data_IF_246694481963
#
_entry.id   IF_246694481963
#
_cell.length_a   1.000
_cell.length_b   1.000
_cell.length_c   1.000
_cell.angle_alpha   90.00
_cell.angle_beta   90.00
_cell.angle_gamma   90.00
#
_symmetry.space_group_name_H-M   'P 1'
#
loop_
_entity.id
_entity.type
_entity.pdbx_description
1 polymer ?
#
# COMPACT_ATOMS: atom_id res chain seq x y z
N UNK A 1 -21.30 8.90 3.39
CA UNK A 1 -21.26 8.71 4.58
C UNK A 1 -22.83 8.39 4.65
N UNK A 2 -23.02 7.11 5.24
CA UNK A 2 -24.34 6.91 5.19
C UNK A 2 -25.33 6.99 5.96
N UNK A 3 -26.57 7.40 5.49
CA UNK A 3 -27.45 7.66 6.29
C UNK A 3 -27.65 7.09 7.50
N UNK A 4 -28.01 6.29 7.72
CA UNK A 4 -27.95 5.43 9.08
C UNK A 4 -26.30 5.37 10.21
N UNK A 5 -25.27 6.09 9.33
CA UNK A 5 -24.35 6.80 10.20
C UNK A 5 -24.29 7.79 11.08
N UNK A 6 -24.45 8.74 10.19
CA UNK A 6 -25.62 9.96 10.48
C UNK A 6 -26.47 10.33 11.38
N UNK A 7 -27.25 9.04 11.07
CA UNK A 7 -28.57 9.46 12.08
C UNK A 7 -28.26 8.55 13.63
N UNK A 8 -27.45 7.68 13.46
CA UNK A 8 -26.90 6.70 14.64
C UNK A 8 -25.35 7.86 15.59
N UNK A 9 -24.74 8.42 14.84
CA UNK A 9 -24.01 9.17 15.64
C UNK A 9 -24.78 10.30 16.10
N UNK A 10 -26.02 11.07 15.61
CA UNK A 10 -26.40 12.26 15.91
C UNK A 10 -27.20 11.32 17.14
N UNK A 11 -28.00 10.45 17.44
CA UNK A 11 -28.76 9.96 18.10
C UNK A 11 -28.39 9.51 19.51
N UNK A 12 -27.07 8.94 19.56
CA UNK A 12 -26.05 8.20 20.14
C UNK A 12 -25.58 9.81 21.12
N UNK A 13 -25.30 10.79 20.15
CA UNK A 13 -24.33 11.75 21.08
C UNK A 13 -25.68 12.70 21.85
N UNK A 14 -26.89 12.65 21.29
CA UNK A 14 -28.01 13.47 22.29
C UNK A 14 -28.37 12.56 23.63
N UNK A 15 -28.68 11.23 23.63
CA UNK A 15 -28.81 10.02 24.65
C UNK A 15 -28.00 10.08 25.87
N UNK A 16 -26.42 10.30 25.44
CA UNK A 16 -25.45 10.65 26.13
C UNK A 16 -25.18 11.88 27.02
N UNK A 17 -25.93 13.14 26.08
CA UNK A 17 -25.68 14.34 27.01
C UNK A 17 -27.27 14.32 27.49
N UNK A 18 -28.03 13.78 27.13
CA UNK A 18 -29.21 13.44 28.00
C UNK A 18 -29.00 12.83 29.92
N UNK A 19 -27.88 11.96 29.83
CA UNK A 19 -27.12 11.45 31.11
C UNK A 19 -26.94 12.32 32.12
N UNK A 20 -26.63 13.61 32.05
CA UNK A 20 -26.05 14.38 32.40
C UNK A 20 -27.04 15.44 33.66
N UNK A 21 -28.49 15.39 33.26
CA UNK A 21 -29.45 15.63 33.83
C UNK A 21 -29.53 14.59 35.03
N UNK A 22 -29.89 13.16 34.74
CA UNK A 22 -30.10 12.17 36.33
C UNK A 22 -28.71 12.10 36.80
N UNK A 23 -27.11 12.30 35.87
CA UNK A 23 -26.48 12.06 37.13
C UNK A 23 -26.61 13.22 37.93
N UNK A 24 -26.80 14.52 37.35
CA UNK A 24 -26.71 15.64 38.91
C UNK A 24 -27.81 15.33 39.73
N UNK A 25 -29.13 14.95 39.26
CA UNK A 25 -30.35 14.72 40.75
C UNK A 25 -29.75 13.65 41.07
N UNK A 26 -29.17 12.66 40.92
CA UNK A 26 -28.56 11.47 41.57
C UNK A 26 -27.44 11.77 42.52
N UNK A 27 -26.62 12.55 42.09
CA UNK A 27 -25.81 13.69 43.28
C UNK A 27 -26.68 14.30 44.31
N UNK A 28 -27.72 14.83 44.15
CA UNK A 28 -28.35 15.80 44.82
C UNK A 28 -29.06 15.03 45.83
N UNK A 29 -29.79 13.57 45.49
CA UNK A 29 -30.39 12.87 45.94
C UNK A 29 -29.41 12.28 47.70
N UNK A 30 -28.28 11.56 46.75
CA UNK A 30 -27.42 10.98 47.34
C UNK A 30 -26.68 12.10 48.31
N UNK A 31 -26.66 13.28 48.50
CA UNK A 31 -26.19 14.05 49.90
C UNK A 31 -27.60 14.21 50.86
N UNK A 32 -28.69 14.38 50.01
CA UNK A 32 -29.87 14.16 51.35
C UNK A 32 -30.02 12.79 51.78
N UNK A 33 -29.66 11.78 51.33
CA UNK A 33 -29.71 10.11 51.49
C UNK A 33 -31.16 9.86 50.81
N UNK A 34 -31.74 10.63 50.22
CA UNK A 34 -32.77 10.16 49.58
C UNK A 34 -32.56 9.07 48.14
N UNK A 35 -32.79 7.63 48.94
CA UNK A 35 -32.51 6.64 48.12
C UNK A 35 -33.49 5.99 46.79
N UNK A 36 -34.53 6.66 47.16
CA UNK A 36 -35.59 6.36 46.43
C UNK A 36 -35.95 7.51 44.98
N UNK A 37 -35.42 8.77 45.11
CA UNK A 37 -34.89 9.36 43.68
C UNK A 37 -33.64 8.91 42.88
N UNK A 38 -32.48 8.13 44.10
CA UNK A 38 -31.30 7.56 43.61
C UNK A 38 -31.76 6.59 42.45
N UNK A 39 -32.82 5.50 42.96
CA UNK A 39 -33.19 4.51 42.47
C UNK A 39 -33.98 5.00 41.24
N UNK A 40 -34.87 5.87 41.33
CA UNK A 40 -35.23 6.70 40.24
C UNK A 40 -34.35 7.16 39.07
N UNK A 41 -34.03 7.69 39.24
CA UNK A 41 -32.85 8.16 38.52
C UNK A 41 -31.82 7.35 37.62
N UNK A 42 -31.85 5.98 38.35
CA UNK A 42 -30.93 5.44 37.59
C UNK A 42 -31.21 4.82 36.52
N UNK A 43 -32.70 4.60 36.73
CA UNK A 43 -33.65 4.44 35.82
C UNK A 43 -33.68 4.85 34.69
N UNK A 44 -33.48 6.09 35.18
CA UNK A 44 -33.81 6.65 33.53
C UNK A 44 -32.21 6.97 33.03
N UNK A 45 -31.20 6.86 33.18
CA UNK A 45 -29.37 6.95 33.24
C UNK A 45 -29.84 5.40 32.32
N UNK A 46 -30.43 4.26 32.36
CA UNK A 46 -30.62 2.54 32.11
C UNK A 46 -31.06 3.13 30.72
N UNK A 47 -32.53 3.75 30.82
CA UNK A 47 -32.93 4.09 29.00
C UNK A 47 -32.23 5.05 28.20
N UNK A 48 -31.52 6.26 28.91
CA UNK A 48 -30.81 6.97 28.29
C UNK A 48 -29.42 6.00 27.12
N UNK A 49 -28.51 5.13 28.54
CA UNK A 49 -27.63 4.46 27.69
C UNK A 49 -28.12 3.39 26.66
N UNK A 50 -29.17 2.52 26.95
CA UNK A 50 -29.93 1.81 26.01
C UNK A 50 -30.02 2.36 24.55
N UNK A 51 -30.71 3.43 24.52
CA UNK A 51 -31.13 4.33 23.27
C UNK A 51 -29.33 4.44 22.77
N UNK A 52 -28.62 5.30 23.89
CA UNK A 52 -27.32 5.72 23.27
C UNK A 52 -26.64 4.23 22.34
N UNK A 53 -26.62 3.05 22.75
CA UNK A 53 -26.28 1.80 22.17
C UNK A 53 -26.52 1.39 21.13
N UNK A 54 -28.34 1.74 21.08
CA UNK A 54 -29.41 1.24 19.99
C UNK A 54 -28.94 1.94 18.96
N UNK A 55 -28.62 3.38 19.33
CA UNK A 55 -28.15 4.01 18.01
C UNK A 55 -26.67 3.96 17.48
N UNK A 56 -25.55 3.77 18.25
CA UNK A 56 -24.49 3.40 18.29
C UNK A 56 -24.48 1.95 17.22
N UNK A 57 -25.53 0.92 17.55
CA UNK A 57 -25.52 -0.14 16.79
C UNK A 57 -25.94 0.27 15.37
N UNK A 58 -26.76 1.26 15.17
CA UNK A 58 -27.56 2.03 13.59
C UNK A 58 -25.50 2.30 12.91
N UNK A 59 -24.97 3.36 13.61
CA UNK A 59 -24.20 4.42 13.14
C UNK A 59 -22.98 3.06 12.73
N UNK A 60 -22.76 1.89 13.50
CA UNK A 60 -21.89 1.04 13.23
C UNK A 60 -22.11 0.13 11.83
N UNK A 61 -23.61 -0.06 11.84
CA UNK A 61 -24.21 -0.71 10.57
C UNK A 61 -23.89 -0.07 9.36
N UNK A 62 -24.48 1.43 9.38
CA UNK A 62 -24.26 2.73 8.48
C UNK A 62 -22.60 2.56 8.01
N UNK A 63 -21.71 2.47 9.22
CA UNK A 63 -20.46 2.51 8.75
C UNK A 63 -19.63 1.12 7.74
N UNK A 64 -20.65 0.09 8.53
CA UNK A 64 -19.82 -1.12 7.26
C UNK A 64 -20.27 -0.89 5.73
N UNK A 65 -21.53 -0.43 5.83
CA UNK A 65 -22.35 -0.73 4.33
C UNK A 65 -21.01 1.20 3.58
N UNK A 66 -21.02 1.65 4.47
CA UNK A 66 -20.13 2.84 3.49
C UNK A 66 -18.94 2.62 3.52
N UNK A 67 -18.09 1.53 4.21
CA UNK A 67 -16.65 0.65 3.85
C UNK A 67 -17.14 -0.23 2.78
N UNK A 68 -17.92 -1.23 2.50
CA UNK A 68 -18.42 -2.04 1.22
C UNK A 68 -18.47 -1.26 0.52
N UNK A 69 -18.86 0.05 0.47
CA UNK A 69 -18.54 0.61 -0.88
C UNK A 69 -17.84 1.33 -1.61
N UNK A 70 -17.07 2.04 -0.42
CA UNK A 70 -15.91 2.60 -0.44
C UNK A 70 -14.92 1.02 -1.24
N UNK A 71 -14.73 -0.19 -0.75
CA UNK A 71 -14.30 -0.97 -1.14
C UNK A 71 -14.13 -1.50 -2.84
N UNK A 72 -15.66 -1.23 -2.50
CA UNK A 72 -16.18 -1.71 -4.58
C UNK A 72 -15.55 -0.61 -4.97
N UNK A 73 -15.83 0.29 -5.01
CA UNK A 73 -15.46 1.49 -6.03
C UNK A 73 -14.02 1.76 -5.84
N UNK A 74 -13.21 1.49 -5.22
CA UNK A 74 -11.91 0.92 -4.99
C UNK A 74 -11.22 0.28 -6.01
N UNK A 75 -11.93 -0.84 -5.91
CA UNK A 75 -11.67 -2.24 -6.56
C UNK A 75 -12.32 -2.08 -8.28
N UNK A 76 -13.24 -1.29 -8.79
CA UNK A 76 -13.42 -0.82 -10.06
C UNK A 76 -12.34 -0.10 -10.34
N UNK A 77 -12.32 0.68 -9.93
CA UNK A 77 -10.97 1.98 -10.10
C UNK A 77 -10.00 1.24 -10.47
N UNK A 78 -9.43 0.68 -9.25
CA UNK A 78 -8.17 -0.55 -10.06
C UNK A 78 -7.98 -1.41 -11.02
N UNK A 79 -9.45 -2.33 -11.34
CA UNK A 79 -9.63 -3.25 -12.38
C UNK A 79 -9.71 -2.03 -13.98
N UNK A 80 -10.06 -0.69 -13.90
CA UNK A 80 -10.12 0.24 -14.77
C UNK A 80 -8.86 0.63 -15.34
N UNK A 81 -8.31 1.06 -14.00
CA UNK A 81 -6.54 1.57 -14.36
C UNK A 81 -5.87 0.00 -14.97
N UNK A 82 -6.06 -1.38 -14.20
CA UNK A 82 -5.48 -2.53 -14.84
C UNK A 82 -5.69 -2.34 -16.46
N UNK A 83 -6.84 -2.39 -16.71
CA UNK A 83 -7.38 -2.72 -18.43
C UNK A 83 -6.90 -1.46 -18.75
N UNK A 84 -6.89 -0.34 -18.73
CA UNK A 84 -6.05 0.46 -19.67
C UNK A 84 -4.64 0.46 -19.81
N UNK A 85 -4.12 -0.20 -18.65
CA UNK A 85 -2.43 -0.51 -18.59
C UNK A 85 -2.53 -1.32 -19.93
N UNK A 86 -3.62 -2.75 -20.16
CA UNK A 86 -3.32 -3.79 -20.83
C UNK A 86 -3.52 -2.88 -22.21
N UNK A 87 -4.83 -2.33 -22.23
CA UNK A 87 -4.88 -1.87 -23.45
C UNK A 87 -3.63 -0.98 -23.86
N UNK A 88 -2.72 -0.22 -23.30
CA UNK A 88 -1.69 0.82 -24.05
C UNK A 88 -0.91 -0.33 -23.80
N UNK A 89 0.04 -1.05 -23.37
CA UNK A 89 0.71 -2.14 -23.79
C UNK A 89 0.37 -2.81 -24.66
N UNK A 90 -0.62 -3.78 -25.33
CA UNK A 90 -1.18 -4.00 -26.74
C UNK A 90 -0.93 -3.26 -27.82
N UNK A 91 -1.39 -1.77 -27.74
CA UNK A 91 -0.79 -0.51 -28.53
C UNK A 91 0.61 -0.39 -28.98
N UNK A 92 1.23 -0.29 -27.65
CA UNK A 92 3.17 -0.33 -27.86
C UNK A 92 3.46 -1.69 -28.98
N UNK A 93 2.77 -3.19 -28.32
CA UNK A 93 3.13 -3.66 -28.57
C UNK A 93 2.89 -4.14 -30.26
N UNK A 94 1.56 -3.83 -30.54
CA UNK A 94 1.40 -3.21 -32.38
C UNK A 94 2.36 -3.00 -33.08
N UNK A 95 2.66 -1.28 -32.18
CA UNK A 95 3.45 -0.29 -33.03
C UNK A 95 5.22 -1.38 -33.19
N UNK A 96 4.84 -1.91 -32.32
CA UNK A 96 6.93 -2.39 -32.25
C UNK A 96 6.39 -3.69 -33.11
N UNK A 97 5.74 -4.55 -33.33
CA UNK A 97 5.32 -5.17 -34.41
C UNK A 97 5.31 -5.12 -35.82
N UNK A 98 4.64 -3.49 -35.88
CA UNK A 98 4.70 -3.02 -37.34
C UNK A 98 5.91 -2.48 -37.58
N UNK A 99 6.46 -1.88 -36.82
CA UNK A 99 8.04 -1.36 -36.89
C UNK A 99 8.72 -2.73 -37.31
N UNK A 100 8.80 -3.52 -36.72
CA UNK A 100 9.71 -4.97 -37.65
C UNK A 100 9.69 -5.23 -38.45
N UNK A 101 8.52 -5.13 -39.04
CA UNK A 101 7.80 -5.55 -40.24
C UNK A 101 8.32 -4.66 -41.62
N UNK A 102 8.79 -3.28 -40.91
CA UNK A 102 8.74 -2.74 -42.45
C UNK A 102 10.59 -2.05 -42.39
N UNK A 103 11.42 -2.34 -41.12
CA UNK A 103 12.52 -1.68 -41.02
C UNK A 103 13.23 -2.86 -40.24
N UNK A 104 13.50 -3.77 -40.85
CA UNK A 104 14.53 -4.93 -40.30
C UNK A 104 15.91 -4.85 -40.97
N UNK A 105 16.76 -3.88 -40.36
CA UNK A 105 18.18 -3.59 -41.41
C UNK A 105 19.18 -5.29 -40.62
N UNK A 106 19.04 -6.10 -41.50
CA UNK A 106 19.19 -7.47 -41.50
C UNK A 106 21.23 -7.67 -41.47
N UNK A 107 21.46 -7.14 -40.27
CA UNK A 107 22.97 -7.48 -39.54
C UNK A 107 23.21 -8.87 -39.62
N UNK A 108 23.56 -9.59 -40.86
CA UNK A 108 23.84 -10.90 -41.19
C UNK A 108 26.05 -10.82 -40.31
N UNK A 109 25.82 -11.94 -39.41
CA UNK A 109 27.33 -12.12 -39.10
C UNK A 109 27.94 -12.40 -39.93
N UNK A 110 29.38 -12.13 -40.46
CA UNK A 110 30.09 -12.43 -41.57
C UNK A 110 30.83 -13.95 -41.46
N UNK A 111 31.05 -14.55 -42.21
CA UNK A 111 31.49 -15.80 -42.59
C UNK A 111 32.64 -16.03 -41.13
N UNK A 112 33.36 -15.09 -41.03
CA UNK A 112 34.80 -14.63 -40.40
C UNK A 112 34.22 -14.42 -38.76
N UNK A 113 33.00 -13.82 -38.69
CA UNK A 113 33.04 -13.69 -36.88
C UNK A 113 32.20 -14.62 -36.55
N UNK A 114 31.69 -15.54 -37.65
CA UNK A 114 30.78 -17.49 -37.12
C UNK A 114 32.08 -18.22 -36.91
N UNK A 115 33.01 -18.06 -37.31
CA UNK A 115 34.13 -19.06 -36.83
C UNK A 115 34.95 -18.36 -35.30
N UNK A 116 34.40 -17.15 -35.15
CA UNK A 116 35.38 -16.92 -33.84
C UNK A 116 34.46 -17.05 -32.54
N UNK A 117 32.82 -17.25 -32.85
CA UNK A 117 32.01 -17.82 -31.98
C UNK A 117 32.00 -19.61 -31.54
N UNK A 118 32.19 -20.40 -32.87
CA UNK A 118 32.89 -21.54 -32.51
C UNK A 118 33.62 -21.83 -32.29
N UNK A 119 34.85 -21.30 -31.38
CA UNK A 119 36.19 -21.42 -30.69
C UNK A 119 35.65 -21.03 -29.57
N UNK A 120 34.18 -20.85 -29.03
CA UNK A 120 33.86 -20.65 -27.43
C UNK A 120 32.66 -21.64 -27.22
N UNK A 121 32.58 -22.93 -28.29
CA UNK A 121 31.28 -23.82 -27.76
C UNK A 121 31.96 -24.63 -26.54
N UNK A 122 32.73 -24.35 -25.89
CA UNK A 122 33.09 -25.40 -24.49
C UNK A 122 32.56 -24.70 -23.00
N UNK A 123 31.27 -24.40 -23.00
CA UNK A 123 30.46 -24.30 -21.64
C UNK A 123 29.00 -24.42 -21.37
N UNK A 124 27.96 -25.02 -22.08
CA UNK A 124 26.49 -25.03 -21.96
C UNK A 124 26.39 -25.70 -20.67
N UNK A 125 25.97 -24.73 -19.81
CA UNK A 125 25.31 -25.49 -18.57
C UNK A 125 23.91 -24.74 -18.80
N UNK A 126 23.35 -25.44 -19.12
CA UNK A 126 21.74 -25.56 -19.14
C UNK A 126 21.57 -25.45 -17.59
N UNK A 127 20.78 -24.62 -16.84
CA UNK A 127 20.45 -25.00 -15.78
C UNK A 127 20.23 -23.38 -15.03
N UNK A 128 18.54 -22.98 -14.69
CA UNK A 128 18.42 -21.81 -13.84
C UNK A 128 18.98 -22.35 -12.58
N UNK A 129 19.80 -21.28 -12.12
CA UNK A 129 19.79 -20.30 -10.80
C UNK A 129 20.81 -19.07 -10.65
N UNK A 130 19.59 -18.61 -9.96
CA UNK A 130 20.20 -16.93 -9.44
C UNK A 130 20.98 -16.92 -8.43
N UNK A 131 22.22 -16.98 -8.85
CA UNK A 131 23.54 -16.66 -7.99
C UNK A 131 25.01 -16.60 -8.61
N UNK A 132 25.21 -15.04 -9.31
CA UNK A 132 26.45 -14.82 -9.42
C UNK A 132 27.95 -15.02 -8.51
N UNK A 133 28.07 -16.33 -8.80
CA UNK A 133 29.66 -16.61 -8.01
C UNK A 133 30.49 -16.45 -9.04
N UNK A 134 31.27 -14.86 -9.20
CA UNK A 134 32.38 -14.86 -10.20
C UNK A 134 33.39 -15.56 -9.59
N UNK A 135 33.77 -16.84 -9.46
CA UNK A 135 35.23 -17.41 -9.01
C UNK A 135 36.07 -16.10 -10.32
N UNK A 136 37.49 -15.92 -9.63
CA UNK A 136 38.06 -14.58 -9.86
C UNK A 136 39.23 -15.29 -10.83
N UNK A 137 39.08 -15.06 -11.77
CA UNK A 137 40.38 -15.19 -12.76
C UNK A 137 41.17 -13.87 -12.60
N UNK A 138 42.82 -14.23 -11.92
CA UNK A 138 43.41 -13.11 -12.05
C UNK A 138 43.75 -12.50 -13.39
N UNK A 139 43.33 -11.52 -13.69
CA UNK A 139 44.31 -10.53 -14.78
C UNK A 139 43.44 -9.48 -14.80
N UNK A 140 42.28 -8.90 -14.36
CA UNK A 140 41.38 -7.97 -14.75
C UNK A 140 41.77 -6.62 -14.01
N UNK A 141 42.48 -5.62 -14.25
CA UNK A 141 42.92 -4.09 -14.23
C UNK A 141 41.98 -3.60 -13.17
N UNK A 142 41.95 -3.61 -11.72
CA UNK A 142 41.35 -3.10 -10.86
C UNK A 142 40.75 -1.74 -11.26
N UNK A 143 40.13 -1.81 -12.55
CA UNK A 143 39.55 -0.25 -12.38
C UNK A 143 38.73 0.53 -11.69
N UNK A 144 38.73 1.06 -10.65
CA UNK A 144 37.32 1.60 -9.78
C UNK A 144 36.44 2.90 -10.79
N UNK A 145 35.30 2.22 -10.34
CA UNK A 145 34.13 3.26 -11.20
C UNK A 145 34.40 4.82 -10.91
N UNK A 146 35.05 5.38 -12.44
CA UNK A 146 34.97 6.57 -11.97
C UNK A 146 33.87 7.35 -12.36
N UNK A 147 33.09 8.49 -11.84
CA UNK A 147 32.24 9.18 -11.67
C UNK A 147 32.37 10.26 -12.30
N UNK A 148 31.63 10.67 -13.03
CA UNK A 148 32.21 12.08 -13.71
C UNK A 148 31.00 13.19 -13.42
N UNK A 149 31.38 14.34 -13.00
CA UNK A 149 30.62 15.89 -13.01
C UNK A 149 30.25 16.02 -14.15
N UNK A 150 28.73 17.36 -14.20
CA UNK A 150 28.54 17.59 -15.71
C UNK A 150 29.04 18.34 -15.95
N UNK A 151 30.57 18.88 -15.81
CA UNK A 151 31.38 19.45 -16.26
C UNK A 151 32.34 18.53 -16.78
N UNK A 152 32.55 17.00 -16.39
CA UNK A 152 33.55 16.27 -17.24
C UNK A 152 34.17 16.22 -16.59
N UNK A 153 34.57 16.38 -14.87
CA UNK A 153 35.72 16.68 -14.08
C UNK A 153 35.32 14.88 -12.94
N UNK A 154 36.63 13.95 -13.25
CA UNK A 154 36.48 12.89 -12.61
C UNK A 154 36.37 13.01 -10.83
N UNK A 155 35.28 12.68 -9.97
CA UNK A 155 34.99 12.63 -8.53
C UNK A 155 35.56 10.76 -8.50
N UNK A 156 36.91 11.54 -7.69
CA UNK A 156 37.48 10.13 -7.16
C UNK A 156 36.74 9.73 -5.55
N UNK A 157 36.12 8.57 -5.57
CA UNK A 157 35.29 8.06 -4.01
C UNK A 157 36.57 7.67 -3.17
N UNK A 158 36.41 8.87 -2.15
CA UNK A 158 37.24 8.53 -0.64
C UNK A 158 36.08 7.21 -0.38
N UNK A 159 37.21 6.35 -0.25
CA UNK A 159 36.71 5.08 0.76
C UNK A 159 36.60 5.65 1.76
N UNK A 160 35.55 5.47 3.02
CA UNK A 160 35.48 4.96 4.30
C UNK A 160 34.47 5.65 5.27
N UNK A 161 33.24 4.87 5.47
CA UNK A 161 32.78 4.60 6.39
C UNK A 161 31.85 2.67 6.83
N UNK A 162 32.84 2.27 7.55
CA UNK A 162 32.15 0.88 8.32
C UNK A 162 31.24 1.05 9.18
N UNK A 163 29.90 0.73 9.01
CA UNK A 163 28.48 0.17 9.24
C UNK A 163 28.41 -0.78 9.64
N UNK A 164 28.85 -0.71 11.37
CA UNK A 164 28.48 -2.47 12.19
C UNK A 164 27.27 -2.26 12.41
N UNK A 165 26.61 -3.69 11.68
CA UNK A 165 25.46 -3.73 12.75
C UNK A 165 25.36 -5.01 13.45
N UNK A 166 25.05 -4.99 14.69
CA UNK A 166 25.37 -6.30 15.51
C UNK A 166 24.34 -6.89 15.72
N UNK A 167 24.04 -8.15 15.77
CA UNK A 167 22.64 -9.10 15.62
C UNK A 167 22.93 -9.59 17.46
#
# INVERSE_FOLDING_TARGET
>A
MHTKTMEGLAGASMNMKLLNTPFRVYKDAERRGDTAVMERTMGYVGEFADKAEDYQKKAEKGMEEDAKEAKEKAKTEQENAIRKRKEEREELEKRIAESRKEDTDTVSISENGKAALDGKAGSVQTGADNGVSIEETADAIKMEPVIYTKTGEALKSESGTNISVSV
#
